data_IF_206265076094
#
_entry.id   IF_206265076094
#
_cell.length_a   1.000
_cell.length_b   1.000
_cell.length_c   1.000
_cell.angle_alpha   90.00
_cell.angle_beta   90.00
_cell.angle_gamma   90.00
#
_symmetry.space_group_name_H-M   'P 1'
#
loop_
_entity.id
_entity.type
_entity.pdbx_description
1 polymer ?
#
# COMPACT_ATOMS: atom_id res chain seq x y z
N UNK A 1 -2.48 -23.48 35.87
CA UNK A 1 -0.92 -22.49 35.63
C UNK A 1 -1.25 -21.88 33.94
N UNK A 2 -1.85 -21.07 33.68
CA UNK A 2 -1.55 -19.84 33.44
C UNK A 2 -0.57 -19.25 32.38
N UNK A 3 -1.15 -18.68 31.94
CA UNK A 3 -0.44 -17.63 30.84
C UNK A 3 -0.37 -18.33 29.24
N UNK A 4 -1.24 -18.70 28.65
CA UNK A 4 -1.28 -18.59 27.08
C UNK A 4 -1.17 -16.98 27.06
N UNK A 5 -0.45 -16.42 26.69
CA UNK A 5 -0.76 -14.83 25.79
C UNK A 5 -1.84 -14.64 25.18
N UNK A 6 -2.61 -13.61 24.63
CA UNK A 6 -3.49 -13.65 23.60
C UNK A 6 -2.34 -13.07 22.51
N UNK A 7 -2.70 -14.68 21.42
CA UNK A 7 -1.95 -13.75 20.15
C UNK A 7 -2.92 -12.82 20.02
N UNK A 8 -2.12 -11.96 19.17
CA UNK A 8 -2.47 -10.83 18.49
C UNK A 8 -4.18 -11.31 17.82
N UNK A 9 -5.25 -11.15 17.96
CA UNK A 9 -6.36 -11.48 17.58
C UNK A 9 -6.78 -9.91 16.59
N UNK A 10 -6.16 -9.84 15.45
CA UNK A 10 -6.30 -9.13 14.15
C UNK A 10 -7.92 -9.07 13.86
N UNK A 11 -8.65 -10.62 13.31
CA UNK A 11 -9.68 -10.32 13.08
C UNK A 11 -10.79 -11.36 14.01
N UNK A 12 -11.98 -10.82 14.97
CA UNK A 12 -12.73 -11.17 15.13
C UNK A 12 -13.47 -12.77 14.90
N UNK A 13 -13.10 -13.47 13.54
CA UNK A 13 -13.64 -14.31 12.70
C UNK A 13 -12.60 -15.44 12.45
N UNK A 14 -12.77 -16.61 12.44
CA UNK A 14 -12.45 -17.76 11.67
C UNK A 14 -13.33 -18.33 10.94
N UNK A 15 -12.54 -18.81 9.71
CA UNK A 15 -13.29 -19.48 8.90
C UNK A 15 -13.88 -20.64 9.28
N UNK A 16 -15.18 -21.16 8.65
CA UNK A 16 -15.81 -22.45 9.15
C UNK A 16 -15.33 -23.78 8.23
N UNK A 17 -14.51 -24.75 8.72
CA UNK A 17 -14.01 -25.66 8.16
C UNK A 17 -12.66 -25.64 8.22
N UNK A 18 -11.85 -24.54 8.50
CA UNK A 18 -10.40 -23.96 8.50
C UNK A 18 -9.67 -24.61 9.96
N UNK A 19 -9.00 -25.94 9.90
CA UNK A 19 -8.16 -26.35 10.85
C UNK A 19 -6.80 -25.27 10.61
N UNK A 20 -6.26 -25.25 12.05
CA UNK A 20 -4.79 -24.45 11.97
C UNK A 20 -3.75 -24.69 10.64
N UNK A 21 -3.77 -25.72 10.40
CA UNK A 21 -2.50 -26.46 9.05
C UNK A 21 -3.77 -26.39 7.63
N UNK A 22 -4.93 -25.62 7.23
CA UNK A 22 -5.40 -24.95 6.59
C UNK A 22 -5.40 -23.69 6.48
N UNK A 23 -5.25 -23.23 7.54
CA UNK A 23 -5.22 -21.76 7.76
C UNK A 23 -3.59 -21.39 7.04
N UNK A 24 -2.88 -21.65 7.59
CA UNK A 24 -1.18 -21.86 7.18
C UNK A 24 -0.88 -21.85 5.40
N UNK A 25 -1.32 -22.87 4.91
CA UNK A 25 -1.91 -23.05 3.85
C UNK A 25 -2.61 -22.34 2.81
N UNK A 26 -3.48 -21.32 3.28
CA UNK A 26 -3.99 -20.39 3.10
C UNK A 26 -3.35 -19.36 1.42
N UNK A 27 -2.42 -19.35 1.86
CA UNK A 27 -1.20 -18.61 1.06
C UNK A 27 0.27 -19.50 0.69
N UNK A 28 0.33 -19.42 -0.81
CA UNK A 28 1.36 -20.54 -1.33
C UNK A 28 2.88 -19.86 -1.04
N UNK A 29 3.52 -18.35 -0.07
CA UNK A 29 4.37 -18.14 0.32
C UNK A 29 5.13 -19.04 1.49
N UNK A 30 4.73 -19.49 2.62
CA UNK A 30 5.17 -20.06 3.22
C UNK A 30 5.95 -21.90 2.34
N UNK A 31 4.83 -22.43 1.45
CA UNK A 31 5.38 -23.35 0.64
C UNK A 31 6.71 -23.50 0.05
N UNK A 32 6.67 -22.11 -0.51
CA UNK A 32 7.76 -21.70 -1.90
C UNK A 32 8.71 -21.43 -0.62
N UNK A 33 8.99 -20.94 0.79
CA UNK A 33 10.41 -20.50 1.12
C UNK A 33 10.24 -19.02 1.36
N UNK A 34 9.00 -18.16 0.46
CA UNK A 34 9.14 -16.80 1.14
C UNK A 34 8.86 -16.22 2.00
N UNK A 35 9.59 -16.07 3.09
CA UNK A 35 9.73 -15.84 4.55
C UNK A 35 10.32 -14.55 4.34
N UNK A 36 9.43 -13.30 4.81
CA UNK A 36 9.58 -12.09 4.89
C UNK A 36 9.12 -11.87 4.01
N UNK A 37 8.48 -12.19 2.89
CA UNK A 37 7.50 -11.55 1.37
C UNK A 37 6.12 -10.52 2.17
N UNK A 38 5.50 -11.31 3.09
CA UNK A 38 3.83 -10.30 3.58
C UNK A 38 4.09 -8.63 3.94
N UNK A 39 5.36 -8.67 4.47
CA UNK A 39 5.18 -7.01 4.53
C UNK A 39 5.48 -6.04 3.38
N UNK A 40 5.85 -6.17 2.35
CA UNK A 40 5.87 -5.64 1.14
C UNK A 40 4.56 -5.30 0.65
N UNK A 41 3.23 -6.52 0.72
CA UNK A 41 2.18 -5.57 0.25
C UNK A 41 1.91 -4.06 1.19
N UNK A 42 1.64 -4.78 1.97
CA UNK A 42 1.35 -3.49 2.98
C UNK A 42 2.22 -2.26 2.78
N UNK A 43 3.58 -2.10 2.96
CA UNK A 43 4.72 -1.94 2.59
C UNK A 43 4.25 -0.88 0.96
N UNK A 44 3.88 -1.85 0.00
CA UNK A 44 3.34 -1.29 -1.30
C UNK A 44 2.31 -0.29 -1.45
N UNK A 45 1.00 -1.02 -0.53
CA UNK A 45 -0.07 0.07 -0.80
C UNK A 45 -0.01 1.16 0.40
N UNK A 46 1.16 1.53 1.40
CA UNK A 46 1.79 2.50 1.89
C UNK A 46 2.01 3.61 0.74
N UNK A 47 3.12 3.05 -0.15
CA UNK A 47 3.99 3.79 -1.01
C UNK A 47 3.04 3.98 -2.12
N UNK A 48 2.53 3.55 -2.42
CA UNK A 48 1.29 3.68 -3.61
C UNK A 48 0.34 4.94 -3.24
N UNK A 49 -0.25 5.24 -1.93
CA UNK A 49 -0.58 6.39 -1.76
C UNK A 49 0.07 7.67 -1.62
N UNK A 50 1.37 7.36 -1.14
CA UNK A 50 2.47 8.68 -0.73
C UNK A 50 2.70 9.09 -2.56
N UNK A 51 2.82 8.13 -3.19
CA UNK A 51 3.37 8.66 -4.96
C UNK A 51 2.06 9.32 -5.14
N UNK A 52 0.21 8.58 -4.92
CA UNK A 52 -0.42 9.47 -6.09
C UNK A 52 -0.41 10.51 -5.13
N UNK A 53 -0.27 10.64 -3.60
CA UNK A 53 -0.19 12.63 -3.10
C UNK A 53 0.92 13.11 -3.79
N UNK A 54 1.97 12.78 -4.29
CA UNK A 54 2.65 13.00 -5.00
C UNK A 54 3.01 13.66 -6.69
N UNK A 55 1.90 12.77 -6.63
CA UNK A 55 1.04 12.82 -8.76
C UNK A 55 0.18 13.89 -8.64
N UNK A 56 -0.31 14.15 -7.48
CA UNK A 56 -1.84 15.16 -7.50
C UNK A 56 -1.12 16.44 -7.41
N UNK A 57 -0.01 16.71 -6.30
CA UNK A 57 0.57 17.93 -6.10
C UNK A 57 1.22 18.71 -7.43
N UNK A 58 1.87 17.24 -8.24
CA UNK A 58 2.76 17.84 -9.15
C UNK A 58 1.64 18.14 -10.68
N UNK A 59 0.70 17.32 -10.79
CA UNK A 59 -0.10 17.18 -12.25
C UNK A 59 -1.50 17.82 -11.85
N UNK A 60 -1.65 18.72 -10.73
CA UNK A 60 -2.92 19.22 -9.86
C UNK A 60 -4.49 18.34 -9.60
N UNK A 61 -4.79 18.80 -8.60
CA UNK A 61 -5.68 17.54 -7.91
C UNK A 61 -6.56 17.74 -8.96
N UNK A 62 -7.52 18.62 -9.08
CA UNK A 62 -8.60 19.03 -10.00
C UNK A 62 -8.39 18.13 -11.84
N UNK A 63 -7.38 18.41 -12.08
CA UNK A 63 -6.91 17.59 -13.68
C UNK A 63 -7.02 16.26 -13.24
N UNK A 64 -6.04 15.64 -12.54
CA UNK A 64 -5.93 14.33 -12.57
C UNK A 64 -6.99 13.82 -12.04
N UNK A 65 -7.93 14.13 -11.28
CA UNK A 65 -8.91 13.33 -10.71
C UNK A 65 -10.29 13.50 -11.97
N UNK A 66 -10.09 14.78 -12.66
CA UNK A 66 -10.85 14.37 -14.13
C UNK A 66 -10.52 13.87 -14.73
N UNK A 67 -9.03 13.79 -15.19
CA UNK A 67 -8.69 12.57 -15.74
C UNK A 67 -9.17 11.05 -15.56
N UNK A 68 -8.86 10.71 -14.68
CA UNK A 68 -8.92 9.79 -14.27
C UNK A 68 -10.48 9.28 -13.97
N UNK A 69 -11.48 10.51 -13.95
CA UNK A 69 -12.86 9.73 -14.27
C UNK A 69 -13.12 9.65 -15.60
N UNK A 70 -12.64 10.17 -16.37
CA UNK A 70 -13.01 10.00 -18.02
C UNK A 70 -12.67 8.73 -18.88
N UNK A 71 -11.27 7.90 -17.35
CA UNK A 71 -11.01 6.87 -18.35
C UNK A 71 -9.40 7.15 -18.69
N UNK A 72 -8.82 8.58 -18.53
CA UNK A 72 -7.42 8.79 -19.17
C UNK A 72 -6.18 8.82 -18.01
N UNK A 73 -5.24 8.01 -18.38
CA UNK A 73 -4.25 7.26 -17.21
C UNK A 73 -3.16 7.78 -18.46
N UNK A 74 -3.37 8.38 -18.95
CA UNK A 74 -1.78 8.84 -19.86
C UNK A 74 -1.05 9.85 -19.17
N UNK A 75 -1.45 10.49 -18.61
CA UNK A 75 -0.46 11.81 -17.72
C UNK A 75 0.01 10.95 -16.33
N UNK A 76 -0.49 10.22 -15.82
CA UNK A 76 -0.58 9.72 -14.47
C UNK A 76 0.53 8.46 -14.72
N UNK A 77 0.55 7.94 -15.93
CA UNK A 77 1.54 6.74 -16.52
C UNK A 77 2.79 7.39 -16.75
N UNK A 78 2.91 8.28 -17.38
CA UNK A 78 3.95 9.01 -17.90
C UNK A 78 4.73 9.71 -16.49
N UNK A 79 3.89 10.30 -15.42
CA UNK A 79 4.39 10.74 -14.47
C UNK A 79 4.93 9.89 -13.95
N UNK A 80 4.32 8.37 -13.23
CA UNK A 80 5.31 7.41 -12.96
C UNK A 80 6.28 6.78 -13.29
N UNK A 81 6.04 6.63 -15.00
CA UNK A 81 7.33 6.69 -16.05
C UNK A 81 8.91 7.26 -15.71
N UNK A 82 8.50 8.75 -15.47
CA UNK A 82 10.00 9.14 -15.46
C UNK A 82 10.60 9.45 -13.87
N UNK A 83 9.27 9.34 -12.91
CA UNK A 83 9.33 9.21 -11.44
C UNK A 83 10.31 7.69 -11.13
N UNK A 84 9.55 6.87 -11.70
CA UNK A 84 9.86 5.75 -10.39
C UNK A 84 10.19 4.89 -11.86
N UNK A 85 9.36 4.30 -12.61
CA UNK A 85 10.27 3.26 -13.47
C UNK A 85 11.05 3.27 -14.40
N UNK A 86 11.66 4.61 -15.05
CA UNK A 86 12.80 4.65 -15.70
C UNK A 86 13.78 4.78 -14.51
N UNK A 87 13.71 5.26 -13.23
CA UNK A 87 14.80 5.26 -12.44
C UNK A 87 15.45 3.83 -12.16
N UNK A 88 14.87 2.80 -11.38
CA UNK A 88 15.03 1.92 -11.79
C UNK A 88 15.34 1.37 -10.10
N UNK A 89 16.23 0.35 -10.28
CA UNK A 89 17.26 0.23 -8.56
C UNK A 89 18.44 1.24 -8.58
N UNK A 90 18.09 2.04 -8.60
CA UNK A 90 19.21 3.70 -9.41
C UNK A 90 19.48 3.91 -7.66
N UNK A 91 18.25 3.97 -6.51
CA UNK A 91 18.61 4.20 -5.52
C UNK A 91 18.74 3.46 -4.71
N UNK A 92 19.67 3.49 -3.36
CA UNK A 92 20.40 2.42 -2.54
C UNK A 92 18.63 1.74 -2.15
N UNK A 93 17.65 2.38 -1.96
CA UNK A 93 16.15 1.88 -0.95
C UNK A 93 15.46 2.53 -1.35
N UNK A 94 14.24 2.21 -0.94
CA UNK A 94 12.81 2.73 -0.96
C UNK A 94 12.51 4.00 -0.43
N UNK A 95 13.07 3.98 0.66
CA UNK A 95 13.10 5.68 1.23
C UNK A 95 14.18 6.85 0.40
N UNK A 96 15.23 5.96 -0.43
CA UNK A 96 16.00 6.87 -0.76
C UNK A 96 15.21 7.61 -2.35
N UNK A 97 14.56 6.69 -3.17
CA UNK A 97 13.97 7.18 -4.09
C UNK A 97 12.48 8.33 -3.67
N UNK A 98 12.05 7.58 -2.31
CA UNK A 98 10.35 8.34 -1.87
C UNK A 98 10.64 9.45 -1.53
N UNK A 99 12.12 10.03 -0.94
CA UNK A 99 12.70 10.95 -0.20
C UNK A 99 13.44 12.18 -2.07
N UNK A 100 13.76 11.00 -2.98
CA UNK A 100 13.64 12.40 -4.30
C UNK A 100 12.45 12.69 -4.86
N UNK A 101 11.46 11.92 -4.76
CA UNK A 101 9.97 12.22 -5.52
C UNK A 101 9.16 13.13 -4.16
N UNK A 102 8.97 12.34 -3.46
CA UNK A 102 8.07 12.72 -2.26
C UNK A 102 8.25 13.91 -1.24
N UNK A 103 9.53 14.37 -1.37
CA UNK A 103 10.85 14.93 -0.15
C UNK A 103 10.45 14.62 1.52
N UNK A 104 10.01 13.04 1.52
CA UNK A 104 10.08 12.15 2.36
C UNK A 104 10.75 11.05 2.64
N UNK A 105 11.15 10.28 3.03
CA UNK A 105 11.27 8.87 2.92
C UNK A 105 9.41 7.87 3.20
N UNK A 106 9.64 6.63 3.58
CA UNK A 106 8.45 5.93 3.87
C UNK A 106 7.69 6.18 4.54
N UNK A 107 6.28 7.30 4.41
CA UNK A 107 5.05 7.48 5.46
C UNK A 107 4.20 6.74 5.43
N UNK A 108 3.53 6.20 6.39
CA UNK A 108 1.44 5.67 6.92
C UNK A 108 0.86 6.91 6.55
N UNK A 109 1.14 8.54 6.46
CA UNK A 109 0.44 9.65 6.74
C UNK A 109 -0.66 9.73 5.56
N UNK A 110 -0.21 9.46 4.03
CA UNK A 110 -0.57 9.22 3.21
C UNK A 110 -1.56 8.20 2.90
N UNK A 111 -1.38 7.17 3.43
CA UNK A 111 -2.45 6.19 3.28
C UNK A 111 -3.67 6.15 4.47
N UNK A 112 -3.04 6.68 5.65
CA UNK A 112 -3.96 6.82 6.91
C UNK A 112 -5.38 8.01 5.90
N UNK A 113 -4.66 9.50 5.31
CA UNK A 113 -5.60 9.94 5.28
C UNK A 113 -6.64 9.45 3.85
N UNK A 114 -6.02 8.98 3.16
CA UNK A 114 -6.72 8.47 1.83
C UNK A 114 -7.83 7.30 2.50
N UNK A 115 -7.66 6.61 3.39
CA UNK A 115 -9.01 5.80 4.61
C UNK A 115 -9.53 6.13 4.88
N UNK A 116 -8.69 7.18 5.51
CA UNK A 116 -10.39 8.51 6.82
C UNK A 116 -11.04 9.02 6.02
N UNK A 117 -10.35 9.55 4.64
CA UNK A 117 -11.34 10.30 3.66
C UNK A 117 -12.65 9.57 3.25
N UNK A 118 -11.66 8.20 2.29
CA UNK A 118 -12.90 7.56 1.42
C UNK A 118 -13.92 6.75 2.38
N UNK A 119 -13.33 6.69 3.62
CA UNK A 119 -14.39 5.69 4.15
C UNK A 119 -15.41 6.26 5.60
N UNK A 120 -14.43 7.47 5.44
CA UNK A 120 -15.25 8.95 6.00
C UNK A 120 -16.49 8.99 5.35
N UNK A 121 -16.21 9.63 4.28
CA UNK A 121 -17.76 10.23 3.22
C UNK A 121 -18.21 8.80 3.06
N UNK A 122 -17.97 7.47 2.74
CA UNK A 122 -19.46 6.20 2.61
C UNK A 122 -20.12 5.99 3.58
N UNK A 123 -19.47 6.23 4.82
CA UNK A 123 -19.85 5.61 5.85
C UNK A 123 -20.62 6.68 7.42
N UNK A 124 -19.85 7.96 6.33
CA UNK A 124 -20.73 8.75 7.60
C UNK A 124 -19.88 9.15 8.80
N UNK A 125 -18.82 8.56 9.16
CA UNK A 125 -17.69 8.63 10.31
C UNK A 125 -17.06 9.65 10.90
#
# INVERSE_FOLDING_TARGET
PSQARPLLRVLPFCRKGMTWPSCAQQDIHWAFGAIGYFPSYTLGAIIAAQLFDAALADIGTHTLRSQISRGEFGPLREWLREKVHKVGSVHRSPDDLLQSICGQGVSPQPMLRYLREKYGALYGL
#
